data_IF_756730177105
#
_entry.id   IF_756730177105
#
_cell.length_a   1.000
_cell.length_b   1.000
_cell.length_c   1.000
_cell.angle_alpha   90.00
_cell.angle_beta   90.00
_cell.angle_gamma   90.00
#
_symmetry.space_group_name_H-M   'P 1'
#
loop_
_entity.id
_entity.type
_entity.pdbx_description
1 polymer ?
#
# COMPACT_ATOMS: atom_id res chain seq x y z
N UNK A 1 -8.85 1.45 -18.79
CA UNK A 1 -8.06 0.94 -17.04
C UNK A 1 -8.75 1.72 -16.57
N UNK A 2 -9.46 0.90 -15.58
CA UNK A 2 -10.31 0.78 -14.38
C UNK A 2 -9.42 2.09 -13.09
N UNK A 3 -10.01 2.90 -12.75
CA UNK A 3 -9.70 3.69 -11.65
C UNK A 3 -9.64 2.86 -10.16
N UNK A 4 -8.33 3.43 -9.51
CA UNK A 4 -7.95 2.83 -8.53
C UNK A 4 -8.01 4.20 -7.09
N UNK A 5 -8.95 3.93 -6.52
CA UNK A 5 -9.54 5.14 -5.39
C UNK A 5 -8.43 4.68 -4.09
N UNK A 6 -7.92 4.98 -3.34
CA UNK A 6 -7.66 5.27 -2.34
C UNK A 6 -7.64 6.10 -1.12
N UNK A 7 -7.64 5.21 0.13
CA UNK A 7 -7.76 6.30 1.22
C UNK A 7 -7.31 5.77 2.74
N UNK A 8 -7.13 6.65 3.54
CA UNK A 8 -6.20 6.48 4.92
C UNK A 8 -5.71 7.62 4.98
N UNK A 9 -3.97 7.52 5.58
CA UNK A 9 -3.31 8.20 5.99
C UNK A 9 -2.46 9.27 4.66
N UNK A 10 -2.24 10.65 4.64
CA UNK A 10 -1.25 11.24 4.11
C UNK A 10 -0.47 11.73 4.68
N UNK A 11 0.80 11.41 4.89
CA UNK A 11 1.38 12.16 6.12
C UNK A 11 3.01 12.78 6.06
N UNK A 12 3.35 13.30 6.35
CA UNK A 12 4.66 14.10 6.03
C UNK A 12 5.67 13.62 7.37
N UNK A 13 6.53 12.97 6.54
CA UNK A 13 7.40 12.52 7.73
C UNK A 13 8.91 13.34 7.80
N UNK A 14 8.82 13.56 8.95
CA UNK A 14 10.44 14.77 9.25
C UNK A 14 11.89 13.57 9.38
N UNK A 15 12.37 13.63 8.40
CA UNK A 15 13.49 12.73 8.29
C UNK A 15 14.96 13.60 8.89
N UNK A 16 15.84 13.01 9.58
CA UNK A 16 17.48 14.24 9.96
C UNK A 16 17.96 14.28 8.86
N UNK A 17 17.96 15.90 8.46
CA UNK A 17 19.15 15.73 7.64
C UNK A 17 20.25 16.40 8.27
N UNK A 18 20.51 17.01 9.55
CA UNK A 18 21.32 17.23 9.72
C UNK A 18 21.04 17.33 11.84
N UNK A 19 22.21 18.20 12.28
CA UNK A 19 21.73 17.71 14.19
C UNK A 19 21.01 19.55 14.49
N UNK A 20 20.40 20.38 13.72
CA UNK A 20 19.25 20.92 13.63
C UNK A 20 18.54 20.81 12.91
N UNK A 21 18.38 19.90 11.55
CA UNK A 21 17.41 20.12 10.40
C UNK A 21 16.56 18.90 10.45
N UNK A 22 16.15 18.84 9.35
CA UNK A 22 14.71 17.51 9.42
C UNK A 22 14.21 18.13 8.17
N UNK A 23 14.46 16.94 6.76
CA UNK A 23 13.50 17.15 5.58
C UNK A 23 12.45 17.22 5.64
N UNK A 24 11.53 17.27 5.09
CA UNK A 24 10.15 17.20 4.96
C UNK A 24 9.55 16.39 4.26
N UNK A 25 9.53 14.58 3.88
CA UNK A 25 9.08 14.16 2.90
C UNK A 25 7.74 13.84 3.10
N UNK A 26 7.27 13.83 1.99
CA UNK A 26 6.07 13.06 1.65
C UNK A 26 5.55 11.52 1.71
N UNK A 27 4.65 10.95 2.65
CA UNK A 27 4.74 9.76 3.07
C UNK A 27 3.03 9.17 3.24
N UNK A 28 3.10 8.49 3.94
CA UNK A 28 1.69 7.66 4.19
C UNK A 28 1.25 6.32 3.14
N UNK A 29 1.38 5.34 3.58
CA UNK A 29 1.13 3.96 2.87
C UNK A 29 0.23 3.95 1.71
N UNK A 30 -1.47 4.73 1.54
CA UNK A 30 -2.09 4.92 0.93
C UNK A 30 -1.85 5.92 -0.33
N UNK A 31 -1.35 6.86 0.25
CA UNK A 31 -0.44 8.01 -0.59
C UNK A 31 0.39 7.40 -1.53
N UNK A 32 1.66 6.51 -0.62
CA UNK A 32 2.17 6.00 -1.52
C UNK A 32 2.17 5.43 -2.73
N UNK A 33 1.42 4.26 -2.14
CA UNK A 33 0.49 3.60 -3.78
C UNK A 33 -0.24 4.21 -4.69
N UNK A 34 -0.78 5.01 -4.39
CA UNK A 34 -1.25 6.26 -5.24
C UNK A 34 -0.30 7.09 -6.03
N UNK A 35 1.07 7.61 -5.50
CA UNK A 35 1.57 8.17 -6.43
C UNK A 35 2.22 7.05 -7.26
N UNK A 36 2.88 5.64 -6.55
CA UNK A 36 2.78 4.39 -7.84
C UNK A 36 2.39 3.88 -8.80
N UNK A 37 1.04 4.09 -8.63
CA UNK A 37 -0.14 4.07 -9.40
C UNK A 37 0.08 5.05 -10.54
N UNK A 38 0.01 6.19 -10.37
CA UNK A 38 -0.06 7.27 -11.04
C UNK A 38 1.26 7.27 -11.96
N UNK A 39 2.62 7.00 -11.36
CA UNK A 39 3.71 6.77 -11.99
C UNK A 39 3.84 5.52 -12.96
N UNK A 40 3.54 4.85 -13.12
CA UNK A 40 2.89 3.73 -13.47
C UNK A 40 1.89 3.84 -14.63
N UNK A 41 1.46 5.14 -14.76
CA UNK A 41 0.14 5.45 -16.20
C UNK A 41 -0.79 4.95 -15.69
N UNK A 42 -1.12 4.87 -14.56
CA UNK A 42 -2.68 4.38 -14.14
C UNK A 42 -3.43 5.32 -13.63
N UNK A 43 -4.48 5.31 -13.61
CA UNK A 43 -5.58 6.00 -12.98
C UNK A 43 -5.84 5.81 -11.77
N UNK A 44 -5.80 6.91 -10.84
CA UNK A 44 -6.01 7.06 -9.18
C UNK A 44 -6.50 8.12 -9.02
N UNK A 45 -7.11 8.12 -7.89
CA UNK A 45 -7.53 9.31 -7.20
C UNK A 45 -7.61 8.59 -5.35
N UNK A 46 -7.17 9.89 -4.57
CA UNK A 46 -6.85 10.11 -3.43
C UNK A 46 -8.29 10.72 -2.85
N UNK A 47 -9.09 9.76 -1.89
CA UNK A 47 -9.89 10.66 -0.93
C UNK A 47 -9.41 9.79 0.91
N UNK A 48 -9.79 11.46 1.52
CA UNK A 48 -9.74 11.64 2.97
C UNK A 48 -9.84 13.00 3.45
N UNK A 49 -8.97 12.78 4.86
CA UNK A 49 -8.55 14.18 5.00
C UNK A 49 -6.95 14.61 5.61
N UNK A 50 -6.80 15.79 5.46
CA UNK A 50 -5.57 16.38 5.92
C UNK A 50 -5.52 17.07 6.41
N UNK A 51 -4.70 17.98 7.47
CA UNK A 51 -5.25 19.48 8.43
C UNK A 51 -5.16 20.33 7.18
N UNK A 52 -6.18 21.87 7.44
CA UNK A 52 -6.18 23.06 6.75
C UNK A 52 -4.58 23.68 7.34
N UNK A 53 -3.20 23.00 7.13
CA UNK A 53 -2.23 23.30 7.63
C UNK A 53 -1.12 23.41 6.57
N UNK A 54 0.23 23.74 6.92
CA UNK A 54 0.83 23.55 6.01
C UNK A 54 1.68 22.40 5.64
N UNK A 55 1.29 21.26 6.21
CA UNK A 55 1.76 19.82 5.81
C UNK A 55 0.73 19.41 4.73
N UNK A 56 -0.85 19.32 5.19
CA UNK A 56 -1.95 19.07 4.90
C UNK A 56 -2.12 19.54 3.16
N UNK A 57 -1.65 21.07 3.37
CA UNK A 57 -1.22 21.58 1.47
C UNK A 57 -0.49 21.11 0.81
N UNK A 58 0.95 20.63 2.13
CA UNK A 58 2.15 19.94 0.99
C UNK A 58 1.60 18.91 0.40
N UNK A 59 0.76 17.94 1.49
CA UNK A 59 0.37 16.50 1.04
C UNK A 59 -0.45 16.78 -0.28
N UNK A 60 -1.46 17.70 -0.56
CA UNK A 60 -2.60 17.51 -1.49
C UNK A 60 -1.53 18.36 -2.90
N UNK A 61 -0.76 19.37 -2.64
CA UNK A 61 -0.44 19.60 -3.43
C UNK A 61 0.96 18.62 -4.37
N UNK A 62 1.30 17.66 -3.39
CA UNK A 62 2.65 16.39 -3.94
C UNK A 62 1.39 15.74 -4.57
N UNK A 63 0.22 15.21 -3.69
CA UNK A 63 -0.24 14.11 -4.95
C UNK A 63 -0.90 14.54 -5.74
N UNK A 64 -0.87 16.19 -6.48
CA UNK A 64 -1.55 16.67 -7.46
C UNK A 64 -0.55 16.47 -8.83
N UNK A 65 0.69 17.07 -7.90
CA UNK A 65 1.57 16.82 -9.08
C UNK A 65 2.32 15.45 -9.32
N UNK A 66 1.66 14.88 -8.87
CA UNK A 66 2.15 13.05 -9.36
C UNK A 66 1.10 12.86 -9.94
N UNK A 67 -0.19 13.55 -10.74
CA UNK A 67 -1.38 13.33 -11.16
C UNK A 67 -2.19 12.58 -10.41
N UNK A 68 -1.93 12.12 -8.78
CA UNK A 68 -3.52 11.59 -8.19
C UNK A 68 -4.12 12.58 -8.48
N UNK A 69 -5.99 12.19 -8.58
CA UNK A 69 -6.95 13.21 -8.41
C UNK A 69 -7.04 13.13 -7.14
N UNK A 70 -7.47 14.86 -6.73
CA UNK A 70 -7.35 15.06 -4.85
C UNK A 70 -8.50 16.03 -5.07
N UNK A 71 -9.42 15.61 -5.77
CA UNK A 71 -10.26 16.54 -5.71
C UNK A 71 -11.97 15.92 -4.57
N UNK A 72 -11.06 14.96 -3.68
CA UNK A 72 -11.84 13.96 -3.00
C UNK A 72 -11.02 14.72 -1.33
N UNK A 73 -9.83 15.08 -1.81
CA UNK A 73 -9.08 15.20 -0.50
C UNK A 73 -9.18 16.53 0.44
N UNK A 74 -9.73 16.63 1.29
CA UNK A 74 -10.24 17.76 2.24
C UNK A 74 -9.39 18.35 3.08
N UNK A 75 -9.54 19.51 3.49
CA UNK A 75 -8.99 20.22 3.80
C UNK A 75 -9.49 20.58 5.81
N UNK A 76 -9.31 19.82 6.57
CA UNK A 76 -9.58 19.88 7.47
C UNK A 76 -9.26 21.13 8.59
N UNK A 77 -10.28 21.91 9.32
CA UNK A 77 -9.75 23.21 10.01
C UNK A 77 -9.45 23.07 11.57
N UNK A 78 -9.83 21.29 12.26
CA UNK A 78 -10.80 21.33 13.37
C UNK A 78 -9.02 20.36 13.70
N UNK A 79 -8.67 19.62 12.41
CA UNK A 79 -7.40 18.26 12.65
C UNK A 79 -5.93 19.15 12.22
N UNK A 80 -5.26 18.28 12.90
CA UNK A 80 -3.46 18.38 12.15
C UNK A 80 -3.18 17.64 11.20
N UNK A 81 -2.78 17.85 10.42
CA UNK A 81 -2.41 16.73 9.45
C UNK A 81 -1.02 16.02 10.15
N UNK A 82 -1.51 14.25 9.93
CA UNK A 82 -0.33 13.31 10.47
C UNK A 82 1.27 13.47 10.45
N UNK A 83 1.60 13.36 11.13
CA UNK A 83 3.01 14.00 10.95
C UNK A 83 3.95 12.88 11.67
N UNK A 84 4.89 12.24 11.03
CA UNK A 84 5.71 11.14 11.83
C UNK A 84 7.12 11.82 11.46
N UNK A 85 7.89 11.68 13.06
CA UNK A 85 9.45 11.96 13.11
C UNK A 85 10.08 10.67 13.29
N UNK A 86 11.07 10.69 11.93
CA UNK A 86 11.48 9.42 12.29
C UNK A 86 13.08 9.92 12.79
N UNK A 87 13.66 8.47 13.23
CA UNK A 87 14.37 8.65 14.21
C UNK A 87 15.46 7.49 13.62
N UNK A 88 17.23 8.01 13.57
CA UNK A 88 17.92 6.62 13.28
C UNK A 88 18.86 6.33 14.29
N UNK A 89 18.75 5.00 14.43
CA UNK A 89 19.86 4.24 15.73
C UNK A 89 21.18 4.12 15.35
N UNK A 90 21.77 3.78 15.88
CA UNK A 90 23.19 3.56 15.35
C UNK A 90 23.40 2.71 14.48
N UNK A 91 22.72 2.00 14.55
CA UNK A 91 23.12 0.86 13.33
C UNK A 91 22.24 1.13 11.95
N UNK A 92 21.66 2.20 11.87
CA UNK A 92 20.83 2.96 11.13
C UNK A 92 19.10 2.21 10.60
N UNK A 93 18.89 1.65 11.66
CA UNK A 93 17.30 1.16 11.76
C UNK A 93 16.71 2.58 11.98
N UNK A 94 15.22 2.64 11.32
CA UNK A 94 14.30 3.55 11.70
C UNK A 94 13.14 2.98 12.77
N UNK A 95 13.10 4.24 13.66
CA UNK A 95 12.23 4.49 14.43
C UNK A 95 11.13 5.50 14.11
N UNK A 96 9.92 5.45 14.08
CA UNK A 96 8.79 6.16 13.52
C UNK A 96 7.75 6.48 14.77
N UNK A 97 8.21 7.69 15.14
CA UNK A 97 7.15 8.58 16.33
C UNK A 97 5.98 9.06 15.70
N UNK A 98 4.60 9.06 15.78
CA UNK A 98 3.31 9.63 15.59
C UNK A 98 3.27 10.95 16.53
N UNK A 99 3.67 12.03 15.68
CA UNK A 99 3.64 13.52 16.71
C UNK A 99 2.11 14.23 16.46
N UNK A 100 1.11 13.63 15.97
CA UNK A 100 -0.45 14.03 15.86
C UNK A 100 -1.34 12.97 16.25
N UNK A 101 -1.62 12.80 17.20
CA UNK A 101 -2.54 11.85 17.16
C UNK A 101 -3.91 12.14 17.97
N UNK A 102 -5.35 11.99 17.54
CA UNK A 102 -4.92 11.51 16.50
C UNK A 102 -5.28 12.63 15.53
N UNK A 103 -5.02 12.39 14.40
CA UNK A 103 -5.05 13.16 13.12
C UNK A 103 -5.75 13.41 12.71
N UNK A 104 -5.92 14.23 11.15
CA UNK A 104 -6.79 14.27 10.27
C UNK A 104 -7.36 13.00 9.71
N UNK A 105 -6.61 12.27 9.28
CA UNK A 105 -6.84 11.19 8.41
C UNK A 105 -8.04 10.24 9.21
N UNK A 106 -8.11 10.38 10.81
CA UNK A 106 -8.79 9.60 11.33
C UNK A 106 -10.09 10.11 11.78
N UNK A 107 -10.57 11.38 11.02
CA UNK A 107 -11.80 12.17 11.25
C UNK A 107 -12.52 12.13 9.47
N UNK A 108 -11.89 11.03 8.54
CA UNK A 108 -12.16 10.23 7.78
C UNK A 108 -14.14 10.52 7.61
N UNK A 109 -14.78 11.07 6.96
CA UNK A 109 -17.01 10.96 7.00
C UNK A 109 -17.34 10.30 6.08
N UNK A 110 -18.27 9.70 5.99
CA UNK A 110 -19.14 8.92 4.80
C UNK A 110 -19.13 10.12 3.55
N UNK A 111 -19.33 11.45 4.15
CA UNK A 111 -19.20 12.51 3.03
C UNK A 111 -17.91 12.80 1.59
N UNK A 112 -17.23 11.94 2.17
CA UNK A 112 -15.84 12.44 1.90
C UNK A 112 -15.62 11.71 0.79
N UNK A 113 -16.34 10.31 0.57
CA UNK A 113 -16.74 9.13 0.07
C UNK A 113 -16.77 9.58 -1.60
N UNK A 114 -16.06 8.96 -2.53
CA UNK A 114 -16.45 9.26 -4.05
C UNK A 114 -17.38 8.69 -4.36
N UNK A 115 -17.98 8.97 -5.56
CA UNK A 115 -19.49 7.89 -6.23
C UNK A 115 -18.07 6.86 -7.34
N UNK A 116 -18.68 6.10 -6.52
CA UNK A 116 -17.51 4.83 -7.10
C UNK A 116 -18.40 4.51 -8.46
N UNK A 117 -17.54 3.42 -9.32
CA UNK A 117 -18.23 3.13 -10.83
C UNK A 117 -17.91 1.28 -10.73
N UNK A 118 -18.86 0.49 -11.24
CA UNK A 118 -18.17 -1.01 -11.75
C UNK A 118 -16.97 -1.36 -12.10
N UNK A 119 -16.29 -2.12 -11.99
CA UNK A 119 -15.38 -2.59 -12.26
C UNK A 119 -13.88 -1.41 -11.49
N UNK A 120 -13.90 -0.18 -10.96
CA UNK A 120 -13.00 0.38 -10.46
C UNK A 120 -12.71 -0.21 -9.15
N UNK A 121 -11.61 0.37 -8.39
CA UNK A 121 -10.91 -0.75 -7.39
C UNK A 121 -10.68 0.59 -6.10
N UNK A 122 -10.79 -0.26 -5.03
CA UNK A 122 -10.67 1.10 -3.35
C UNK A 122 -9.44 0.20 -3.08
N UNK A 123 -8.46 0.69 -2.51
CA UNK A 123 -7.43 0.34 -1.92
C UNK A 123 -7.07 0.72 -0.23
N UNK A 124 -7.06 0.54 0.47
CA UNK A 124 -7.33 0.37 2.45
C UNK A 124 -6.20 -0.20 2.24
N UNK A 125 -5.57 0.21 3.91
CA UNK A 125 -4.87 0.02 4.80
C UNK A 125 -5.38 -0.01 6.54
N UNK A 126 -5.28 -0.42 7.01
CA UNK A 126 -5.16 -0.91 8.52
C UNK A 126 -5.54 0.37 9.61
N UNK A 127 -4.75 1.28 8.83
CA UNK A 127 -4.60 2.67 9.56
C UNK A 127 -5.95 3.66 9.62
N UNK A 128 -6.69 3.56 8.36
CA UNK A 128 -8.21 3.96 8.12
C UNK A 128 -9.07 3.45 8.79
N UNK A 129 -8.80 2.09 9.83
CA UNK A 129 -9.92 1.35 10.37
C UNK A 129 -9.16 1.35 12.18
N UNK A 130 -8.35 1.98 12.05
CA UNK A 130 -7.58 2.55 13.69
C UNK A 130 -8.79 3.08 14.79
N UNK A 131 -9.29 3.71 13.74
CA UNK A 131 -10.32 5.08 14.78
C UNK A 131 -11.55 5.43 14.65
N UNK A 132 -12.87 5.72 14.89
CA UNK A 132 -14.04 6.29 14.42
C UNK A 132 -14.10 7.79 14.42
N UNK A 133 -14.52 8.60 13.04
CA UNK A 133 -15.59 7.60 12.42
C UNK A 133 -14.72 7.48 11.67
N UNK A 134 -13.12 7.24 10.85
CA UNK A 134 -12.59 6.74 9.92
C UNK A 134 -13.12 5.35 9.51
N UNK A 135 -12.80 4.32 10.45
CA UNK A 135 -13.31 3.18 10.66
C UNK A 135 -14.28 2.72 10.06
N UNK A 136 -15.74 3.50 10.74
CA UNK A 136 -17.30 3.38 9.53
C UNK A 136 -17.14 3.83 8.36
N UNK A 137 -16.53 4.70 8.18
CA UNK A 137 -16.67 5.58 7.16
C UNK A 137 -15.67 4.55 6.00
N UNK A 138 -14.75 4.33 6.59
CA UNK A 138 -13.96 3.12 5.46
C UNK A 138 -14.68 1.63 4.90
N UNK A 139 -15.90 1.74 6.53
CA UNK A 139 -16.31 -0.26 5.99
C UNK A 139 -17.52 0.83 5.00
N UNK A 140 -17.76 1.41 5.33
CA UNK A 140 -19.08 2.38 3.84
C UNK A 140 -18.68 2.48 2.89
N UNK A 141 -17.38 2.86 2.56
CA UNK A 141 -16.55 3.22 1.38
C UNK A 141 -16.51 1.57 0.44
N UNK A 142 -16.10 0.56 0.93
CA UNK A 142 -15.76 -0.72 1.16
C UNK A 142 -17.34 -1.26 0.55
N UNK A 143 -18.17 -1.16 1.52
CA UNK A 143 -19.77 -1.35 1.26
C UNK A 143 -20.29 -1.08 -0.34
N UNK A 144 -19.68 0.85 -0.09
CA UNK A 144 -20.59 1.24 -1.77
C UNK A 144 -19.77 0.62 -3.08
N UNK A 145 -17.88 0.42 -2.88
CA UNK A 145 -17.13 0.07 -3.99
C UNK A 145 -17.99 -1.49 -4.38
N UNK A 146 -18.49 -2.82 -3.31
CA UNK A 146 -18.58 -3.69 -3.97
C UNK A 146 -19.99 -3.78 -4.60
N UNK A 147 -21.39 -2.64 -4.22
CA UNK A 147 -22.41 -2.49 -4.28
C UNK A 147 -22.35 -2.14 -5.57
N UNK A 148 -21.66 -1.27 -6.26
CA UNK A 148 -21.22 -1.30 -8.09
C UNK A 148 -20.70 -1.71 -8.49
N UNK A 149 -20.20 -3.50 -8.24
CA UNK A 149 -19.46 -3.91 -8.76
C UNK A 149 -17.86 -3.71 -9.12
N UNK A 150 -17.87 -3.08 -7.97
CA UNK A 150 -15.76 -2.74 -7.83
C UNK A 150 -15.18 -3.79 -6.99
N UNK A 151 -13.98 -3.61 -6.79
CA UNK A 151 -12.97 -4.66 -6.15
C UNK A 151 -12.30 -3.83 -5.11
N UNK A 152 -11.71 -4.73 -3.99
CA UNK A 152 -11.38 -4.22 -3.04
C UNK A 152 -10.12 -4.76 -2.71
N UNK A 153 -8.71 -4.03 -2.42
CA UNK A 153 -7.30 -3.94 -2.20
C UNK A 153 -6.86 -3.78 -1.12
N UNK A 154 -6.92 -4.74 -0.62
CA UNK A 154 -6.60 -4.74 1.12
C UNK A 154 -4.80 -4.76 1.68
N UNK A 155 -4.11 -3.91 2.09
CA UNK A 155 -2.73 -4.21 2.92
C UNK A 155 -3.03 -3.90 4.21
N UNK A 156 -3.21 -4.66 5.28
CA UNK A 156 -2.97 -4.58 6.82
C UNK A 156 -1.96 -3.59 7.27
N UNK A 157 -0.99 -3.50 7.01
CA UNK A 157 0.23 -2.10 7.39
C UNK A 157 0.17 -1.50 8.23
N UNK A 158 0.18 -2.62 9.47
CA UNK A 158 -0.37 -2.41 11.01
C UNK A 158 0.75 -1.58 11.33
N UNK A 159 0.14 -0.30 12.15
CA UNK A 159 0.77 0.66 12.83
C UNK A 159 0.06 0.78 14.63
N UNK A 160 0.48 -0.30 14.95
CA UNK A 160 0.08 -0.44 16.52
C UNK A 160 -0.38 1.04 17.61
N UNK A 161 0.56 1.83 17.06
CA UNK A 161 0.42 2.74 17.53
C UNK A 161 -0.47 4.07 17.92
N UNK A 162 -1.19 3.68 16.45
CA UNK A 162 -2.44 4.84 16.07
C UNK A 162 -3.60 4.30 16.39
N UNK A 163 -3.88 3.23 16.88
CA UNK A 163 -4.73 2.74 17.42
C UNK A 163 -5.35 2.93 18.90
N UNK A 164 -6.42 3.49 19.88
CA UNK A 164 -7.24 4.30 20.73
C UNK A 164 -6.62 2.75 21.33
N UNK A 165 -7.81 1.56 20.83
CA UNK A 165 -7.54 0.45 21.30
C UNK A 165 -6.71 -0.83 20.59
N UNK A 166 -5.42 -0.75 21.09
CA UNK A 166 -5.00 -2.38 20.19
C UNK A 166 -4.97 -3.23 20.28
N UNK A 167 -6.09 -3.95 21.32
CA UNK A 167 -7.01 -5.20 21.57
C UNK A 167 -8.03 -5.69 20.54
N UNK A 168 -8.64 -4.53 19.74
CA UNK A 168 -9.47 -4.51 18.34
C UNK A 168 -9.06 -4.72 17.41
N UNK A 169 -7.12 -4.17 17.06
CA UNK A 169 -6.39 -4.48 15.55
C UNK A 169 -6.80 -5.89 14.86
N UNK A 170 -6.30 -6.94 15.63
CA UNK A 170 -6.75 -8.18 15.02
C UNK A 170 -8.36 -8.42 14.29
N UNK A 171 -9.49 -8.17 15.47
CA UNK A 171 -10.63 -8.69 14.45
C UNK A 171 -11.32 -7.58 13.94
N UNK A 172 -11.08 -6.61 13.76
CA UNK A 172 -11.19 -5.01 13.20
C UNK A 172 -10.51 -5.26 11.11
N UNK A 173 -9.08 -6.18 11.46
CA UNK A 173 -8.61 -5.95 10.35
C UNK A 173 -9.00 -7.10 9.86
N UNK A 174 -9.49 -8.64 10.33
CA UNK A 174 -9.53 -9.44 9.43
C UNK A 174 -11.04 -9.23 9.19
N UNK A 175 -11.72 -8.24 9.87
CA UNK A 175 -12.87 -8.05 9.09
C UNK A 175 -13.11 -7.30 7.53
N UNK A 176 -11.79 -6.73 7.68
CA UNK A 176 -11.63 -5.80 5.99
C UNK A 176 -11.06 -6.77 5.10
N UNK A 177 -10.09 -8.03 5.73
CA UNK A 177 -9.69 -8.45 5.09
C UNK A 177 -10.69 -10.22 4.41
N UNK A 178 -11.72 -10.38 5.04
CA UNK A 178 -12.71 -11.29 4.89
C UNK A 178 -13.38 -10.44 3.23
N UNK A 179 -13.29 -8.92 3.58
CA UNK A 179 -14.23 -7.97 2.43
C UNK A 179 -13.29 -8.15 1.29
N UNK A 180 -12.21 -7.84 1.15
CA UNK A 180 -11.28 -7.79 0.34
C UNK A 180 -11.09 -8.84 -0.46
N UNK A 181 -11.08 -8.74 -2.56
CA UNK A 181 -10.96 -9.50 -3.32
C UNK A 181 -9.30 -9.78 -3.44
N UNK A 182 -8.01 -9.00 -2.96
CA UNK A 182 -6.74 -8.77 -2.72
C UNK A 182 -6.21 -8.58 -1.69
N UNK A 183 -5.85 -9.69 -1.04
CA UNK A 183 -4.84 -9.24 0.22
C UNK A 183 -3.78 -9.05 -0.05
N UNK A 184 -2.68 -8.40 0.36
CA UNK A 184 -0.91 -8.95 0.62
C UNK A 184 -0.83 -8.48 2.22
N UNK A 185 -0.33 -9.25 2.52
CA UNK A 185 0.49 -9.28 4.17
C UNK A 185 1.46 -9.35 3.97
N UNK A 186 2.44 -8.68 4.88
CA UNK A 186 3.80 -9.32 5.24
C UNK A 186 3.90 -10.37 5.82
N UNK A 187 4.85 -11.81 6.25
CA UNK A 187 5.26 -12.59 6.94
C UNK A 187 4.56 -12.18 8.77
N UNK A 188 5.11 -11.06 8.93
CA UNK A 188 4.87 -10.67 10.45
C UNK A 188 3.14 -10.41 10.42
N UNK A 189 2.61 -10.26 9.57
CA UNK A 189 1.23 -9.59 9.93
C UNK A 189 0.71 -11.03 9.20
N UNK A 190 0.62 -11.71 8.68
CA UNK A 190 -0.20 -12.83 8.52
C UNK A 190 0.37 -13.68 9.48
N UNK A 191 1.50 -14.11 10.62
CA UNK A 191 1.57 -14.39 11.83
C UNK A 191 0.67 -14.06 12.87
N UNK A 192 0.77 -12.49 13.48
CA UNK A 192 -0.18 -12.02 13.86
C UNK A 192 -1.24 -12.11 13.84
N UNK A 193 -2.09 -11.85 12.66
CA UNK A 193 -3.59 -11.95 12.36
C UNK A 193 -4.24 -13.30 12.34
N UNK A 194 -3.52 -14.45 12.11
CA UNK A 194 -3.70 -15.65 12.04
C UNK A 194 -3.11 -16.43 13.28
N UNK A 195 -2.93 -15.86 14.68
CA UNK A 195 -1.77 -16.67 15.53
C UNK A 195 -1.31 -18.04 14.51
N UNK A 196 -0.35 -17.52 14.02
CA UNK A 196 0.37 -18.58 13.11
C UNK A 196 1.90 -18.68 13.17
N UNK A 197 2.80 -19.82 13.14
CA UNK A 197 4.56 -19.51 13.25
C UNK A 197 4.81 -19.99 11.66
N UNK A 198 4.13 -20.11 10.77
CA UNK A 198 4.32 -20.54 9.67
C UNK A 198 3.47 -19.65 8.44
N UNK A 199 3.94 -19.33 7.15
CA UNK A 199 2.88 -18.91 6.54
C UNK A 199 1.93 -19.91 6.02
N UNK A 200 2.53 -21.23 5.58
CA UNK A 200 1.35 -22.45 5.21
C UNK A 200 0.39 -22.72 6.26
N UNK A 201 0.81 -22.64 7.26
CA UNK A 201 -0.28 -22.62 8.82
C UNK A 201 -1.03 -21.45 8.44
N UNK A 202 -0.62 -19.76 8.51
CA UNK A 202 -1.29 -18.70 8.11
C UNK A 202 -2.34 -18.78 7.25
N UNK A 203 -1.62 -19.21 5.68
CA UNK A 203 -2.43 -19.39 4.61
C UNK A 203 -4.02 -20.46 5.02
N UNK A 204 -3.38 -21.37 5.49
CA UNK A 204 -4.35 -22.52 5.99
C UNK A 204 -4.89 -21.73 6.88
N UNK A 205 -5.51 -21.29 7.67
CA UNK A 205 -6.01 -20.33 8.73
C UNK A 205 -6.69 -18.81 7.81
N UNK A 206 -6.62 -18.57 6.75
CA UNK A 206 -7.42 -17.88 6.34
C UNK A 206 -8.10 -18.94 4.57
N UNK A 207 -8.19 -19.91 4.12
CA UNK A 207 -8.31 -20.35 3.12
C UNK A 207 -9.50 -20.60 2.62
N UNK A 208 -10.77 -20.54 4.11
CA UNK A 208 -11.74 -20.22 3.81
C UNK A 208 -12.40 -18.73 3.37
N UNK A 209 -11.81 -18.27 3.46
CA UNK A 209 -11.80 -16.26 3.28
C UNK A 209 -12.10 -16.87 1.65
N UNK A 210 -13.05 -15.70 0.90
CA UNK A 210 -13.80 -15.47 -0.11
C UNK A 210 -12.95 -14.90 -0.98
N UNK A 211 -10.87 -14.65 -0.98
CA UNK A 211 -10.47 -13.84 -1.28
C UNK A 211 -9.69 -14.51 -2.76
N UNK A 212 -9.90 -13.37 -3.87
CA UNK A 212 -9.31 -14.10 -5.21
C UNK A 212 -8.08 -14.23 -4.88
N UNK A 213 -7.06 -13.67 -4.67
CA UNK A 213 -5.64 -13.29 -4.78
C UNK A 213 -5.13 -13.23 -3.30
N UNK A 214 -4.19 -13.75 -2.50
CA UNK A 214 -3.70 -13.63 -1.63
C UNK A 214 -2.05 -13.89 -1.54
N UNK A 215 -1.47 -12.66 -1.28
CA UNK A 215 -0.33 -12.15 -1.13
C UNK A 215 0.82 -12.14 0.09
N UNK A 216 2.13 -13.15 -0.01
CA UNK A 216 2.50 -12.69 1.28
C UNK A 216 4.14 -12.40 1.25
N UNK A 217 4.05 -11.05 1.28
CA UNK A 217 6.14 -11.17 0.79
C UNK A 217 7.03 -11.30 1.91
N UNK A 218 8.10 -11.62 1.32
CA UNK A 218 9.16 -12.02 2.18
C UNK A 218 10.44 -11.44 1.77
N UNK A 219 10.27 -10.10 1.44
CA UNK A 219 11.14 -9.85 0.74
C UNK A 219 11.85 -9.62 -0.26
N UNK A 220 13.54 -9.81 0.28
CA UNK A 220 14.30 -10.45 -1.16
C UNK A 220 13.85 -11.92 -1.53
N UNK A 221 12.93 -13.13 -0.66
CA UNK A 221 13.15 -14.50 -1.25
C UNK A 221 11.53 -14.45 -2.13
N UNK A 222 11.17 -13.52 -2.37
CA UNK A 222 9.97 -12.61 -2.91
C UNK A 222 8.68 -12.95 -2.07
N UNK A 223 7.68 -13.60 -3.14
CA UNK A 223 6.43 -13.35 -2.71
C UNK A 223 5.51 -14.76 -3.01
N UNK A 224 4.49 -15.19 -1.53
CA UNK A 224 3.63 -16.50 -2.12
C UNK A 224 2.30 -15.91 -2.63
N UNK A 225 2.19 -16.63 -3.27
CA UNK A 225 1.13 -16.25 -4.29
C UNK A 225 -0.20 -17.23 -4.09
N UNK A 226 -1.49 -16.92 -3.58
CA UNK A 226 -2.53 -17.98 -3.60
C UNK A 226 -3.54 -17.66 -4.13
N UNK A 227 -3.57 -18.40 -5.18
CA UNK A 227 -4.90 -17.62 -6.42
C UNK A 227 -5.23 -18.93 -7.03
N UNK A 228 -6.66 -19.30 -7.14
CA UNK A 228 -7.80 -20.54 -7.29
C UNK A 228 -6.77 -21.64 -6.60
N UNK A 229 -6.56 -21.72 -5.33
CA UNK A 229 -6.50 -22.50 -4.27
C UNK A 229 -4.75 -23.48 -4.81
N UNK A 230 -4.19 -22.50 -5.66
CA UNK A 230 -2.67 -23.14 -5.66
C UNK A 230 -2.05 -21.85 -5.29
N UNK A 231 -1.21 -22.45 -3.92
CA UNK A 231 0.17 -21.50 -3.36
C UNK A 231 1.37 -21.73 -4.32
N UNK A 232 2.26 -20.70 -4.56
CA UNK A 232 3.55 -20.96 -5.37
C UNK A 232 4.41 -19.69 -4.64
N UNK A 233 5.02 -19.87 -4.43
CA UNK A 233 6.63 -18.72 -4.23
C UNK A 233 7.09 -18.56 -5.39
N UNK A 234 7.18 -17.05 -5.61
CA UNK A 234 7.31 -16.49 -6.80
C UNK A 234 8.90 -15.86 -6.68
N UNK A 235 9.92 -16.08 -7.01
CA UNK A 235 11.04 -15.49 -6.64
C UNK A 235 10.89 -13.96 -6.37
N UNK A 236 11.57 -13.29 -6.08
CA UNK A 236 12.23 -12.00 -5.79
C UNK A 236 13.01 -11.73 -6.73
N UNK A 237 13.14 -9.95 -7.13
CA UNK A 237 14.32 -9.44 -7.78
C UNK A 237 15.60 -9.34 -6.75
N UNK A 238 16.61 -10.06 -7.38
CA UNK A 238 18.00 -9.59 -6.54
C UNK A 238 18.48 -7.98 -6.70
N UNK A 239 18.79 -7.00 -6.24
CA UNK A 239 19.37 -5.78 -6.20
C UNK A 239 20.25 -5.88 -4.48
N UNK A 240 20.83 -4.24 -4.77
CA UNK A 240 21.49 -4.29 -3.46
C UNK A 240 20.38 -2.92 -2.65
N UNK A 241 20.35 -3.10 -1.69
CA UNK A 241 19.14 -2.39 -1.51
C UNK A 241 20.10 -1.25 -0.38
N UNK A 242 19.31 0.15 -0.78
CA UNK A 242 19.73 1.17 0.38
C UNK A 242 18.86 2.02 0.94
N UNK A 243 17.58 1.53 1.05
CA UNK A 243 16.28 1.96 1.79
C UNK A 243 15.29 1.40 1.57
N UNK A 244 15.02 0.15 2.33
CA UNK A 244 13.09 -0.46 2.59
C UNK A 244 12.01 -0.22 2.53
N UNK A 245 11.97 1.46 3.13
CA UNK A 245 10.90 2.26 3.67
C UNK A 245 10.00 2.52 2.08
N UNK A 246 9.08 1.62 2.54
CA UNK A 246 7.68 1.89 1.37
C UNK A 246 8.03 0.79 0.04
N UNK A 247 8.68 -0.36 0.08
CA UNK A 247 9.25 -1.54 -0.58
C UNK A 247 7.88 -2.39 -0.53
N UNK A 248 6.93 -1.87 0.26
CA UNK A 248 5.53 -2.56 0.42
C UNK A 248 4.08 -1.73 -0.39
N UNK A 249 4.63 -0.63 -0.31
CA UNK A 249 3.74 0.95 -0.86
C UNK A 249 3.93 0.21 -2.25
N UNK A 250 5.09 0.62 -2.86
CA UNK A 250 5.68 0.11 -4.43
C UNK A 250 5.28 -1.62 -4.66
N UNK A 251 5.18 -2.40 -4.00
CA UNK A 251 4.52 -3.72 -4.71
C UNK A 251 3.23 -3.60 -4.72
N UNK A 252 2.12 -3.34 -4.02
CA UNK A 252 1.55 -3.05 -4.21
C UNK A 252 0.95 -2.21 -5.41
N UNK A 253 1.57 -0.81 -5.41
CA UNK A 253 1.54 0.07 -6.33
C UNK A 253 1.60 -0.32 -7.99
N UNK A 254 2.40 -1.37 -8.05
CA UNK A 254 3.17 -2.32 -9.32
C UNK A 254 2.09 -3.07 -9.47
N UNK A 255 1.28 -3.51 -8.27
CA UNK A 255 0.39 -4.89 -8.86
C UNK A 255 -1.30 -4.05 -9.25
N UNK A 256 -1.51 -2.86 -8.80
CA UNK A 256 -3.04 -2.27 -8.76
C UNK A 256 -2.79 -1.67 -9.80
N UNK A 257 -1.48 -1.14 -10.63
CA UNK A 257 -1.44 -0.35 -11.73
C UNK A 257 -1.64 -1.45 -12.70
N UNK A 258 -1.32 -2.91 -13.03
CA UNK A 258 -1.31 -3.54 -13.55
C UNK A 258 -2.68 -4.14 -13.85
N UNK A 259 -3.28 -4.81 -12.80
CA UNK A 259 -4.87 -5.16 -12.72
C UNK A 259 -5.61 -4.41 -13.16
N UNK A 260 -5.68 -3.01 -12.65
CA UNK A 260 -6.45 -2.00 -12.93
C UNK A 260 -6.63 -1.62 -14.34
N UNK A 261 -5.88 -2.50 -15.49
CA UNK A 261 -5.78 -2.30 -16.64
C UNK A 261 -6.69 -3.27 -17.29
N UNK A 262 -7.14 -4.26 -16.60
CA UNK A 262 -8.03 -5.55 -17.26
C UNK A 262 -9.52 -5.34 -16.43
N UNK A 263 -10.19 -6.04 -17.34
CA UNK A 263 -12.05 -5.71 -16.48
C UNK A 263 -11.75 -7.18 -16.14
N UNK A 264 -11.59 -8.13 -16.87
CA UNK A 264 -11.23 -9.36 -16.07
C UNK A 264 -9.83 -9.96 -15.96
N UNK A 265 -9.64 -9.64 -14.69
CA UNK A 265 -7.92 -9.31 -14.04
C UNK A 265 -7.96 -10.86 -13.38
N UNK A 266 -8.70 -11.49 -12.91
CA UNK A 266 -9.22 -12.66 -12.33
C UNK A 266 -8.42 -13.78 -12.69
N UNK A 267 -7.08 -13.33 -13.64
CA UNK A 267 -7.27 -15.12 -15.03
C UNK A 267 -5.51 -14.76 -14.33
N UNK A 268 -4.66 -16.13 -14.77
CA UNK A 268 -3.63 -16.15 -14.59
C UNK A 268 -2.70 -15.71 -14.69
N UNK A 269 -2.44 -15.61 -16.28
CA UNK A 269 -1.66 -14.77 -17.08
C UNK A 269 -1.52 -13.12 -16.95
N UNK A 270 -2.98 -12.50 -15.83
CA UNK A 270 -2.89 -11.01 -15.62
C UNK A 270 -2.39 -10.99 -14.36
N UNK A 271 -2.50 -12.06 -13.37
CA UNK A 271 -2.05 -12.19 -11.66
C UNK A 271 -0.69 -12.24 -12.31
N UNK A 272 -0.58 -13.44 -12.87
CA UNK A 272 0.85 -13.68 -13.10
C UNK A 272 2.06 -12.29 -13.70
N UNK A 273 1.67 -11.31 -14.16
CA UNK A 273 1.98 -10.51 -15.33
C UNK A 273 2.05 -8.65 -14.28
N UNK A 274 1.18 -8.94 -13.26
CA UNK A 274 0.60 -8.17 -11.88
C UNK A 274 2.01 -8.33 -11.34
N UNK A 275 2.15 -9.83 -10.41
CA UNK A 275 3.22 -9.64 -9.52
C UNK A 275 4.70 -9.50 -9.79
N UNK A 276 4.90 -9.59 -11.51
CA UNK A 276 5.91 -9.16 -11.76
C UNK A 276 6.28 -7.55 -11.92
N UNK A 277 5.30 -7.30 -12.02
CA UNK A 277 5.46 -5.64 -12.04
C UNK A 277 5.47 -5.00 -10.44
N UNK A 278 4.79 -5.67 -9.30
CA UNK A 278 4.93 -5.74 -8.48
C UNK A 278 6.23 -5.82 -7.71
N UNK A 279 6.76 -7.29 -7.74
CA UNK A 279 8.37 -7.52 -7.35
C UNK A 279 9.29 -6.65 -8.15
N UNK A 280 9.03 -6.16 -9.40
CA UNK A 280 10.01 -5.40 -9.93
C UNK A 280 9.75 -3.80 -9.44
N UNK A 281 8.26 -3.13 -8.80
CA UNK A 281 8.53 -1.61 -8.07
C UNK A 281 9.20 -1.84 -6.98
N UNK A 282 8.66 -2.93 -5.68
CA UNK A 282 9.52 -3.33 -4.35
C UNK A 282 10.96 -2.98 -4.45
N UNK A 283 11.84 -4.30 -5.56
CA UNK A 283 13.21 -3.85 -5.72
C UNK A 283 13.52 -2.98 -6.15
N UNK A 284 13.07 -1.88 -7.28
CA UNK A 284 13.58 -0.52 -7.65
C UNK A 284 13.52 0.42 -6.35
N UNK A 285 12.58 0.66 -5.74
CA UNK A 285 12.03 1.45 -4.80
C UNK A 285 13.13 1.50 -3.76
N UNK A 286 14.01 -0.01 -3.40
CA UNK A 286 14.49 -0.17 -2.11
C UNK A 286 15.93 0.48 -2.58
N UNK A 287 16.45 0.56 -3.80
CA UNK A 287 17.77 0.81 -4.66
C UNK A 287 18.08 2.57 -4.32
N UNK A 288 17.03 2.97 -3.70
CA UNK A 288 17.10 4.66 -3.48
C UNK A 288 16.26 5.39 -2.17
N UNK A 289 16.83 6.21 -1.48
CA UNK A 289 16.48 6.67 -0.04
C UNK A 289 15.03 7.41 -0.29
N UNK A 290 13.99 7.09 0.68
CA UNK A 290 13.02 7.13 1.12
C UNK A 290 11.89 6.62 0.28
N UNK A 291 10.27 6.88 0.56
CA UNK A 291 9.25 5.85 0.14
C UNK A 291 8.78 6.67 -1.08
N UNK A 292 7.80 7.63 -0.97
CA UNK A 292 7.15 8.31 -2.17
C UNK A 292 8.34 8.64 -3.49
N UNK A 293 9.50 8.82 -2.85
CA UNK A 293 10.45 9.74 -4.02
C UNK A 293 11.28 8.36 -4.65
N UNK A 294 11.48 7.47 -4.17
CA UNK A 294 11.69 6.56 -4.74
C UNK A 294 11.30 5.16 -5.37
N UNK A 295 9.82 5.71 -5.47
CA UNK A 295 8.88 5.15 -6.36
C UNK A 295 9.19 5.23 -7.91
N UNK A 296 8.86 3.77 -8.87
CA UNK A 296 9.53 3.67 -9.88
C UNK A 296 8.69 4.94 -10.77
N UNK A 297 9.19 4.95 -12.33
CA UNK A 297 8.35 5.33 -13.21
C UNK A 297 8.47 4.49 -14.29
N UNK A 298 7.47 4.15 -15.16
CA UNK A 298 6.92 3.21 -16.13
C UNK A 298 7.86 2.78 -16.90
N UNK A 299 8.91 3.80 -17.26
CA UNK A 299 10.04 3.57 -17.75
C UNK A 299 11.15 3.03 -16.90
N UNK A 300 11.35 3.21 -16.13
CA UNK A 300 12.52 2.69 -15.10
C UNK A 300 11.95 0.62 -15.09
N UNK A 301 10.27 1.34 -14.63
CA UNK A 301 10.42 -0.80 -14.49
C UNK A 301 10.10 -1.66 -15.38
N UNK A 302 9.91 -0.98 -16.57
CA UNK A 302 10.52 -1.80 -17.78
C UNK A 302 11.43 -2.30 -18.66
N UNK A 303 12.62 -1.14 -18.18
CA UNK A 303 13.92 -1.25 -18.81
C UNK A 303 14.37 -2.49 -17.57
N UNK A 304 14.12 -2.48 -15.91
CA UNK A 304 14.21 -3.17 -14.96
C UNK A 304 13.64 -4.84 -15.10
N UNK A 305 12.83 -5.15 -15.84
CA UNK A 305 11.72 -6.17 -16.38
C UNK A 305 12.87 -6.84 -17.27
N UNK A 306 12.90 -6.32 -18.26
CA UNK A 306 13.52 -6.42 -19.41
C UNK A 306 15.14 -7.28 -19.04
N UNK A 307 15.66 -6.50 -18.33
CA UNK A 307 17.47 -6.82 -17.65
C UNK A 307 17.14 -7.87 -16.84
N UNK A 308 16.09 -7.94 -16.46
CA UNK A 308 15.98 -9.39 -15.35
C UNK A 308 15.76 -10.59 -16.24
N UNK A 309 15.04 -10.48 -16.69
CA UNK A 309 14.51 -11.66 -18.03
C UNK A 309 15.46 -12.11 -18.48
N UNK A 310 16.24 -11.30 -19.27
CA UNK A 310 17.88 -11.76 -19.97
C UNK A 310 18.62 -12.42 -19.11
N UNK A 311 18.69 -12.23 -17.76
CA UNK A 311 19.99 -12.70 -17.15
C UNK A 311 19.29 -13.89 -16.31
N UNK A 312 17.65 -13.90 -16.61
CA UNK A 312 17.73 -15.55 -16.02
C UNK A 312 17.66 -16.31 -17.14
N UNK A 313 17.09 -16.09 -18.40
CA UNK A 313 17.80 -17.09 -19.61
C UNK A 313 19.38 -17.27 -20.04
N UNK A 314 20.25 -16.05 -19.81
CA UNK A 314 21.50 -16.58 -19.58
C UNK A 314 22.09 -17.47 -18.51
N UNK A 315 21.60 -17.52 -17.57
CA UNK A 315 21.84 -18.40 -16.69
C UNK A 315 21.48 -20.16 -17.35
N UNK A 316 20.06 -20.19 -17.31
CA UNK A 316 19.59 -21.17 -17.94
C UNK A 316 20.11 -22.21 -19.30
N UNK A 317 20.97 -21.51 -19.66
CA UNK A 317 21.41 -21.79 -21.22
C UNK A 317 23.20 -22.02 -20.67
N UNK A 318 23.25 -21.64 -19.65
CA UNK A 318 24.81 -21.76 -19.14
C UNK A 318 24.93 -23.27 -18.03
N UNK A 319 24.01 -23.94 -18.26
CA UNK A 319 23.90 -25.20 -17.48
C UNK A 319 23.58 -26.55 -18.25
#
# INVERSE_FOLDING_TARGET
MNKVWLTGDAVVDLIPDSTNTYLKCPGGAPANVAVGIARLGGDCGFFGRVGNDPFGRFMQHRLKEENVDTRFVTLDDNHRTSTVLVDLDSDGERTFTFMVKPSADQFMSVEDIPEFKKNEWLHVCSISLANEPSRSSTFEAIRRMKAVGGYISFDPNLRDEVWQNPSEIKSVVMKAVELADVVKFSEEELDFLTDSTSIEQGLANIADLNNRLVLVTQGAKGVWRVFENQGVLISGCSVTPVDTTGAGDAFVGGLLAKLSQHEEWNNQRVVDSAIQWANGCGALAITQKGAMTALPTQEALTQFIQKDSSNTNAVEESV
#
